data_IF_675688561002
#
_entry.id   IF_675688561002
#
_cell.length_a   1.000
_cell.length_b   1.000
_cell.length_c   1.000
_cell.angle_alpha   90.00
_cell.angle_beta   90.00
_cell.angle_gamma   90.00
#
_symmetry.space_group_name_H-M   'P 1'
#
loop_
_entity.id
_entity.type
_entity.pdbx_description
1 polymer ?
#
# COMPACT_ATOMS: atom_id res chain seq x y z
N UNK A 1 30.42 -42.33 13.27
CA UNK A 1 31.59 -42.42 14.10
C UNK A 1 31.18 -41.27 15.09
N UNK A 2 31.41 -41.97 16.20
CA UNK A 2 31.00 -40.97 17.51
C UNK A 2 32.33 -39.70 17.99
N UNK A 3 32.28 -38.20 17.71
CA UNK A 3 33.20 -37.68 18.61
C UNK A 3 32.63 -37.37 20.05
N UNK A 4 33.64 -37.66 20.82
CA UNK A 4 33.42 -37.68 22.36
C UNK A 4 34.46 -35.79 22.87
N UNK A 5 34.06 -35.32 23.59
CA UNK A 5 35.02 -34.16 24.18
C UNK A 5 36.10 -34.76 25.11
N UNK A 6 37.01 -34.08 25.22
CA UNK A 6 38.27 -34.68 25.79
C UNK A 6 38.24 -34.87 27.42
N UNK A 7 36.97 -35.22 27.91
CA UNK A 7 36.76 -35.42 28.55
C UNK A 7 35.61 -36.78 28.99
N UNK A 8 36.01 -37.13 27.46
CA UNK A 8 34.81 -38.57 27.07
C UNK A 8 33.46 -38.54 27.52
N UNK A 9 33.09 -37.30 27.39
CA UNK A 9 31.36 -37.27 27.71
C UNK A 9 30.83 -36.54 26.39
N UNK A 10 29.67 -37.13 26.14
CA UNK A 10 28.95 -37.03 24.63
C UNK A 10 28.56 -35.40 24.91
N UNK A 11 29.31 -34.51 24.93
CA UNK A 11 28.53 -32.73 24.93
C UNK A 11 28.87 -32.79 23.20
N UNK A 12 28.00 -32.37 22.51
CA UNK A 12 28.08 -32.43 20.92
C UNK A 12 28.02 -33.33 20.10
N UNK A 13 26.91 -34.07 20.28
CA UNK A 13 26.62 -35.07 19.09
C UNK A 13 26.68 -34.46 17.72
N UNK A 14 27.41 -34.65 16.65
CA UNK A 14 27.89 -34.56 15.69
C UNK A 14 27.31 -36.29 15.22
N UNK A 15 26.13 -36.54 15.04
CA UNK A 15 25.69 -37.43 14.62
C UNK A 15 25.69 -37.70 13.22
N UNK A 16 26.25 -38.24 12.62
CA UNK A 16 26.07 -38.40 10.93
C UNK A 16 25.06 -39.81 10.68
N UNK A 17 23.76 -39.78 11.24
CA UNK A 17 23.22 -40.36 10.85
C UNK A 17 22.33 -40.50 9.20
N UNK A 18 22.46 -42.07 9.33
CA UNK A 18 22.13 -42.39 7.97
C UNK A 18 20.77 -43.69 8.38
N UNK A 19 19.69 -42.96 8.96
CA UNK A 19 18.72 -43.87 9.49
C UNK A 19 17.20 -43.33 8.14
N UNK A 20 17.04 -44.16 7.70
CA UNK A 20 16.15 -43.84 6.85
C UNK A 20 16.38 -43.01 5.69
N UNK A 21 15.18 -42.07 4.87
CA UNK A 21 15.23 -41.70 3.98
C UNK A 21 16.08 -40.10 4.04
N UNK A 22 16.65 -39.80 5.15
CA UNK A 22 17.73 -38.74 5.00
C UNK A 22 19.56 -38.61 5.83
N UNK A 23 20.00 -37.88 5.65
CA UNK A 23 21.23 -37.64 6.27
C UNK A 23 20.75 -35.94 7.57
N UNK A 24 21.16 -36.43 8.70
CA UNK A 24 20.81 -35.39 10.20
C UNK A 24 21.96 -35.32 10.57
N UNK A 25 22.08 -33.57 11.09
CA UNK A 25 23.03 -33.34 12.34
C UNK A 25 21.90 -32.81 13.75
N UNK A 26 22.93 -32.74 14.68
CA UNK A 26 22.20 -32.31 15.94
C UNK A 26 21.05 -32.65 16.60
N UNK A 27 20.88 -34.15 16.07
CA UNK A 27 19.89 -34.94 16.77
C UNK A 27 19.69 -34.97 18.28
N UNK A 28 19.04 -34.37 19.46
CA UNK A 28 18.59 -33.90 20.26
C UNK A 28 17.12 -34.67 20.83
N UNK A 29 16.59 -35.66 21.51
CA UNK A 29 14.94 -35.85 21.73
C UNK A 29 14.47 -36.00 20.57
N UNK A 30 14.81 -36.43 19.29
CA UNK A 30 13.52 -36.65 18.65
C UNK A 30 13.57 -34.99 17.43
N UNK A 31 14.50 -33.81 18.06
CA UNK A 31 14.71 -32.72 16.99
C UNK A 31 15.84 -33.05 16.51
N UNK A 32 15.85 -32.79 14.77
CA UNK A 32 16.62 -32.74 13.83
C UNK A 32 16.52 -31.14 13.76
N UNK A 33 17.61 -30.61 14.31
CA UNK A 33 19.04 -29.22 14.01
C UNK A 33 18.29 -29.25 12.22
N UNK A 34 19.28 -29.88 11.88
CA UNK A 34 19.83 -29.95 10.04
C UNK A 34 19.34 -31.57 9.61
N UNK A 35 18.73 -31.36 8.36
CA UNK A 35 18.46 -32.31 7.49
C UNK A 35 19.15 -32.34 6.20
N UNK A 36 19.35 -33.41 5.28
CA UNK A 36 19.15 -34.05 3.64
C UNK A 36 18.27 -34.49 3.17
N UNK A 37 17.29 -34.80 2.76
CA UNK A 37 16.58 -35.99 2.70
C UNK A 37 17.44 -36.59 0.96
N UNK A 38 16.65 -38.01 0.43
CA UNK A 38 17.11 -38.22 -0.81
C UNK A 38 16.73 -37.55 -1.83
N UNK A 39 15.79 -36.41 -1.63
CA UNK A 39 15.56 -35.46 -2.86
C UNK A 39 16.84 -34.14 -3.19
N UNK A 40 17.60 -34.47 -2.47
CA UNK A 40 18.53 -32.74 -1.77
C UNK A 40 18.05 -31.93 -1.32
N UNK A 41 17.03 -32.03 -0.50
CA UNK A 41 16.21 -31.10 -0.29
C UNK A 41 16.58 -30.91 1.58
N UNK A 42 16.61 -29.93 1.85
CA UNK A 42 17.80 -29.35 2.97
C UNK A 42 16.35 -28.71 3.99
N UNK A 43 16.55 -29.64 5.39
CA UNK A 43 15.76 -29.18 6.37
C UNK A 43 16.27 -28.50 7.77
N UNK A 44 15.98 -27.52 8.34
CA UNK A 44 16.45 -27.00 9.33
C UNK A 44 15.42 -26.53 10.65
N UNK A 45 15.30 -27.73 11.46
CA UNK A 45 14.53 -28.01 12.44
C UNK A 45 12.89 -28.86 11.90
N UNK A 46 13.25 -29.59 10.77
CA UNK A 46 12.42 -30.96 10.48
C UNK A 46 13.02 -31.47 9.56
N UNK A 47 12.94 -33.16 9.15
CA UNK A 47 12.96 -33.91 8.58
C UNK A 47 12.45 -34.25 7.17
N UNK A 48 11.57 -33.50 7.02
CA UNK A 48 10.85 -33.56 6.51
C UNK A 48 10.40 -32.47 4.97
N UNK A 49 11.19 -31.80 4.59
CA UNK A 49 11.59 -30.62 3.74
C UNK A 49 11.04 -30.67 2.51
N UNK A 50 10.18 -29.80 2.13
CA UNK A 50 9.26 -30.04 1.40
C UNK A 50 9.56 -29.30 0.06
N UNK A 51 10.63 -28.22 -0.42
CA UNK A 51 11.11 -27.37 -1.11
C UNK A 51 13.07 -27.75 -0.48
N UNK A 52 13.33 -27.34 -1.85
CA UNK A 52 14.97 -27.06 -1.44
C UNK A 52 15.83 -26.61 -0.28
N UNK A 53 14.87 -25.67 0.66
CA UNK A 53 15.17 -25.23 1.78
C UNK A 53 14.25 -25.39 2.32
N UNK A 54 13.92 -26.06 3.74
CA UNK A 54 12.86 -25.84 4.67
C UNK A 54 13.22 -25.40 5.90
N UNK A 55 12.80 -24.65 6.50
CA UNK A 55 12.82 -24.12 7.93
C UNK A 55 11.68 -24.09 8.64
N UNK A 56 12.04 -25.16 9.79
CA UNK A 56 10.54 -25.14 10.32
C UNK A 56 10.91 -25.67 11.90
N UNK A 57 9.95 -25.54 12.68
CA UNK A 57 9.79 -26.71 14.37
C UNK A 57 10.30 -25.27 15.10
N UNK A 58 9.37 -24.16 15.59
CA UNK A 58 9.48 -23.40 16.32
C UNK A 58 7.88 -22.68 16.38
N UNK A 59 7.23 -22.86 18.09
CA UNK A 59 5.97 -22.38 18.32
C UNK A 59 5.34 -20.78 17.95
N UNK A 60 6.10 -19.98 17.47
CA UNK A 60 5.84 -18.50 17.02
C UNK A 60 6.11 -18.68 15.52
N UNK A 61 6.99 -18.01 14.97
CA UNK A 61 7.13 -17.92 13.72
C UNK A 61 8.94 -18.55 13.35
N UNK A 62 8.76 -19.10 12.23
CA UNK A 62 10.40 -19.34 11.56
C UNK A 62 10.92 -17.65 11.40
N UNK A 63 12.55 -17.60 11.61
CA UNK A 63 12.57 -16.36 10.90
C UNK A 63 13.91 -16.90 10.39
N UNK A 64 14.11 -16.32 8.99
CA UNK A 64 15.64 -16.71 8.91
C UNK A 64 16.12 -15.02 8.54
N UNK A 65 17.03 -14.67 9.52
CA UNK A 65 18.13 -13.60 9.81
C UNK A 65 18.61 -13.27 8.40
N UNK A 66 18.96 -12.15 7.51
CA UNK A 66 20.26 -11.50 6.88
C UNK A 66 20.84 -10.41 7.51
N UNK A 67 21.76 -9.97 7.63
CA UNK A 67 22.33 -8.76 8.25
C UNK A 67 23.81 -8.57 7.69
N UNK A 68 23.93 -7.65 7.60
CA UNK A 68 25.00 -6.71 6.93
C UNK A 68 25.36 -4.91 7.29
N UNK A 69 26.07 -4.32 7.44
CA UNK A 69 26.35 -3.22 7.80
C UNK A 69 26.82 -2.45 6.54
N UNK A 70 25.97 -1.94 5.29
CA UNK A 70 26.33 -1.94 3.95
C UNK A 70 25.01 -0.26 4.01
N UNK A 71 25.59 0.61 3.01
CA UNK A 71 25.34 1.65 3.00
C UNK A 71 24.23 1.59 2.32
N UNK A 72 24.00 0.91 0.96
CA UNK A 72 22.98 0.39 0.20
C UNK A 72 22.11 -0.64 0.49
N UNK A 73 22.37 -1.37 1.31
CA UNK A 73 21.40 -1.69 2.70
C UNK A 73 21.49 -3.71 1.99
N UNK A 74 20.73 -4.74 2.90
CA UNK A 74 20.60 -6.06 3.30
C UNK A 74 19.48 -6.26 2.56
N UNK A 75 19.22 -7.69 1.91
CA UNK A 75 17.99 -8.64 1.21
C UNK A 75 18.68 -9.57 1.12
N UNK A 76 17.93 -10.18 0.08
CA UNK A 76 18.21 -11.39 -0.98
C UNK A 76 17.31 -10.81 -2.45
N UNK A 77 18.73 -11.85 -2.67
CA UNK A 77 18.25 -11.71 -4.64
C UNK A 77 17.67 -12.72 -5.42
N UNK A 78 16.81 -12.66 -6.08
CA UNK A 78 15.78 -13.43 -6.97
C UNK A 78 15.90 -13.04 -8.61
N UNK A 79 16.61 -14.16 -8.84
CA UNK A 79 16.73 -13.79 -10.60
C UNK A 79 16.03 -15.19 -11.32
N UNK A 80 15.38 -14.98 -12.02
CA UNK A 80 15.18 -15.39 -13.62
C UNK A 80 15.96 -15.33 -14.76
N UNK A 81 16.74 -15.77 -15.29
CA UNK A 81 17.55 -16.10 -16.27
C UNK A 81 17.08 -16.86 -17.71
N UNK A 82 15.94 -16.73 -17.76
CA UNK A 82 15.15 -17.05 -18.91
C UNK A 82 15.18 -15.72 -19.46
N UNK A 83 14.52 -15.72 -20.81
CA UNK A 83 14.60 -15.20 -22.02
C UNK A 83 13.73 -14.18 -21.08
N UNK A 84 13.79 -12.81 -20.85
CA UNK A 84 12.98 -11.78 -20.53
C UNK A 84 12.37 -11.64 -19.17
N UNK A 85 13.36 -12.64 -18.30
CA UNK A 85 13.68 -12.80 -16.96
C UNK A 85 14.33 -11.51 -16.18
N UNK A 86 13.82 -11.47 -15.19
CA UNK A 86 14.69 -10.09 -14.53
C UNK A 86 15.07 -10.54 -12.95
N UNK A 87 15.92 -9.73 -12.11
CA UNK A 87 16.97 -9.84 -10.72
C UNK A 87 15.99 -9.23 -10.23
N UNK A 88 15.66 -9.44 -9.51
CA UNK A 88 14.85 -8.51 -8.19
C UNK A 88 15.80 -8.73 -6.99
N UNK A 89 15.77 -7.31 -6.00
CA UNK A 89 16.14 -7.57 -4.67
C UNK A 89 14.87 -7.17 -3.60
N UNK A 90 15.04 -8.09 -2.90
CA UNK A 90 13.78 -7.48 -1.37
C UNK A 90 15.29 -7.32 -0.55
N UNK A 91 14.88 -6.28 -0.07
CA UNK A 91 16.37 -5.38 1.13
C UNK A 91 15.38 -4.47 1.96
N UNK A 92 16.03 -4.56 2.96
CA UNK A 92 16.26 -3.14 3.62
C UNK A 92 17.17 -2.17 3.50
N UNK A 93 16.88 -1.38 2.83
CA UNK A 93 17.80 0.17 2.64
C UNK A 93 19.00 0.23 3.48
N UNK A 94 20.20 1.04 3.23
CA UNK A 94 20.80 1.72 3.80
C UNK A 94 20.85 2.93 3.95
N UNK A 95 22.11 3.54 4.42
CA UNK A 95 21.88 5.17 4.41
C UNK A 95 21.81 6.08 3.06
N UNK A 96 22.80 5.28 2.20
CA UNK A 96 23.08 5.58 1.10
C UNK A 96 21.99 5.49 -0.01
N UNK A 97 21.19 4.82 -0.18
CA UNK A 97 20.37 4.12 -1.09
C UNK A 97 18.96 5.20 -1.80
N UNK A 98 18.68 4.96 -2.87
CA UNK A 98 18.05 5.68 -3.07
C UNK A 98 16.27 6.29 -3.02
N UNK A 99 16.33 4.89 -2.84
CA UNK A 99 14.44 5.06 -2.44
C UNK A 99 14.44 5.38 -0.85
N UNK A 100 15.60 5.43 -0.21
CA UNK A 100 14.91 6.37 1.13
C UNK A 100 15.78 5.54 2.20
N UNK A 101 16.68 5.73 3.29
CA UNK A 101 17.08 5.34 4.30
C UNK A 101 16.56 4.21 5.34
N UNK A 102 16.90 3.29 5.31
CA UNK A 102 15.74 1.71 6.09
C UNK A 102 14.31 1.73 5.59
N UNK A 103 14.42 1.81 4.34
CA UNK A 103 13.13 1.40 3.49
C UNK A 103 13.49 0.25 3.04
N UNK A 104 12.30 -0.64 3.52
CA UNK A 104 11.70 -1.74 2.29
C UNK A 104 11.13 -1.39 1.06
N UNK A 105 12.15 -2.27 0.46
CA UNK A 105 12.16 -2.10 -0.89
C UNK A 105 11.99 -3.36 -1.70
N UNK A 106 11.67 -3.72 -2.87
CA UNK A 106 11.95 -4.30 -3.98
C UNK A 106 12.52 -3.50 -5.41
N UNK A 107 13.38 -3.84 -5.52
CA UNK A 107 14.36 -3.71 -6.62
C UNK A 107 14.74 -4.32 -7.65
N UNK A 108 14.06 -3.65 -9.37
CA UNK A 108 14.65 -4.66 -10.05
C UNK A 108 15.35 -3.94 -11.11
N UNK A 109 16.61 -5.13 -10.54
CA UNK A 109 18.48 -4.78 -11.03
C UNK A 109 18.00 -4.52 -12.59
N UNK A 110 17.28 -5.61 -12.80
CA UNK A 110 17.57 -5.47 -14.34
C UNK A 110 16.91 -4.48 -15.28
N UNK A 111 16.17 -3.80 -14.68
CA UNK A 111 15.67 -2.52 -14.79
C UNK A 111 16.37 -1.57 -14.58
N UNK A 112 16.97 -1.28 -13.45
CA UNK A 112 17.60 -0.33 -12.62
C UNK A 112 16.56 0.33 -12.32
N UNK A 113 15.81 -0.03 -11.34
CA UNK A 113 14.33 0.64 -11.03
C UNK A 113 13.23 -0.02 -9.97
N UNK A 114 12.68 1.06 -8.80
CA UNK A 114 12.19 0.50 -7.79
C UNK A 114 10.96 0.46 -8.32
N UNK A 115 10.24 -0.79 -7.67
CA UNK A 115 8.68 -1.54 -8.30
C UNK A 115 8.04 -0.74 -6.55
N UNK A 116 8.65 -1.04 -5.60
CA UNK A 116 7.98 -1.31 -4.46
C UNK A 116 8.54 -0.20 -3.47
N UNK A 117 8.34 0.13 -2.25
CA UNK A 117 8.99 0.67 -1.53
C UNK A 117 7.88 0.78 0.02
N UNK A 118 8.39 0.30 1.20
CA UNK A 118 8.13 1.24 2.64
C UNK A 118 8.90 2.04 3.14
N UNK A 119 8.53 3.09 3.62
CA UNK A 119 9.30 4.07 4.71
C UNK A 119 9.09 3.67 5.86
N UNK A 120 10.24 3.55 6.58
CA UNK A 120 10.17 3.57 7.89
C UNK A 120 9.13 4.28 8.90
N UNK A 121 8.35 5.50 8.21
CA UNK A 121 6.91 6.02 8.47
C UNK A 121 5.60 5.11 8.00
N UNK A 122 5.89 4.23 7.13
CA UNK A 122 4.65 3.54 7.04
C UNK A 122 4.15 4.09 6.00
N UNK A 123 5.08 4.98 5.08
CA UNK A 123 4.26 5.58 4.03
C UNK A 123 4.83 4.27 2.68
N UNK A 124 4.02 4.12 2.10
CA UNK A 124 3.65 3.02 0.46
C UNK A 124 4.49 3.74 -0.74
N UNK A 125 5.59 3.28 -1.50
CA UNK A 125 6.05 4.24 -2.35
C UNK A 125 5.62 2.90 -3.64
N UNK A 126 4.66 3.47 -4.71
CA UNK A 126 4.97 2.51 -6.59
C UNK A 126 5.77 3.43 -7.04
N UNK A 127 6.41 2.62 -7.97
CA UNK A 127 7.32 2.93 -9.09
C UNK A 127 7.86 4.46 -8.98
N UNK A 128 8.28 4.50 -7.67
CA UNK A 128 9.31 6.23 -7.41
C UNK A 128 9.73 5.37 -6.43
N UNK A 129 11.05 6.71 -6.09
CA UNK A 129 12.12 6.37 -5.25
C UNK A 129 11.43 7.80 -3.43
N UNK A 130 11.10 8.82 -4.29
CA UNK A 130 10.64 9.57 -3.68
C UNK A 130 9.04 10.23 -2.94
N UNK A 131 8.96 10.32 -1.73
CA UNK A 131 7.17 10.70 -1.47
C UNK A 131 6.90 11.89 -1.85
N UNK A 132 5.99 12.41 -2.54
CA UNK A 132 5.76 13.46 -3.04
C UNK A 132 5.03 14.40 -1.82
N UNK A 133 4.62 14.04 -0.68
CA UNK A 133 3.73 14.45 0.09
C UNK A 133 3.88 13.86 1.20
N UNK A 134 4.34 13.85 2.41
CA UNK A 134 4.87 12.71 3.69
C UNK A 134 3.21 12.61 4.56
N UNK A 135 2.09 13.25 3.97
CA UNK A 135 0.93 13.06 4.28
C UNK A 135 0.05 11.77 3.89
N UNK A 136 0.50 11.55 2.60
CA UNK A 136 -0.49 10.76 2.01
C UNK A 136 0.48 9.01 2.25
N UNK A 137 -0.51 8.41 2.84
CA UNK A 137 0.29 7.06 3.02
C UNK A 137 0.58 5.78 1.75
N UNK A 138 -0.28 5.88 0.21
CA UNK A 138 -0.08 6.08 -1.01
C UNK A 138 0.42 6.42 -1.73
N UNK A 139 1.37 6.56 -2.60
CA UNK A 139 1.75 7.39 -3.27
C UNK A 139 2.36 6.56 -4.74
N UNK A 140 1.91 7.23 -5.79
CA UNK A 140 1.82 6.00 -6.98
C UNK A 140 2.29 6.79 -8.12
N UNK A 141 3.87 6.63 -9.08
CA UNK A 141 3.84 7.29 -10.07
C UNK A 141 3.16 6.59 -11.16
N UNK A 142 2.30 6.91 -11.80
CA UNK A 142 1.42 6.31 -13.12
C UNK A 142 -0.13 5.94 -12.66
N UNK A 143 -1.20 5.58 -13.79
CA UNK A 143 -2.41 5.73 -13.16
C UNK A 143 -2.84 4.67 -12.67
N UNK A 144 -4.15 4.94 -11.72
CA UNK A 144 -4.43 3.67 -11.00
C UNK A 144 -5.88 2.70 -11.30
N UNK A 145 -6.07 2.07 -12.39
CA UNK A 145 -7.59 1.05 -12.40
C UNK A 145 -7.88 0.34 -11.81
N UNK A 146 -8.83 0.78 -10.96
CA UNK A 146 -9.89 -0.29 -10.17
C UNK A 146 -11.02 -0.34 -10.63
N UNK A 147 -12.05 -1.66 -10.37
CA UNK A 147 -13.34 -2.02 -10.67
C UNK A 147 -14.55 -0.86 -9.63
N UNK A 148 -13.62 -0.55 -8.03
CA UNK A 148 -14.58 0.06 -7.65
C UNK A 148 -13.58 0.45 -6.53
N UNK A 149 -13.78 2.21 -6.29
CA UNK A 149 -13.61 2.98 -5.14
C UNK A 149 -14.22 3.22 -4.32
N UNK A 150 -13.78 2.74 -2.82
CA UNK A 150 -14.84 3.39 -1.92
C UNK A 150 -13.96 4.33 -1.05
N UNK A 151 -14.19 5.84 -0.84
CA UNK A 151 -13.69 6.65 -0.09
C UNK A 151 -14.48 7.08 0.85
N UNK A 152 -13.77 7.37 1.98
CA UNK A 152 -14.66 8.12 3.64
C UNK A 152 -14.77 9.79 2.77
N UNK A 153 -16.29 9.93 3.05
CA UNK A 153 -16.93 11.25 2.77
C UNK A 153 -18.03 11.82 3.14
N UNK A 154 -17.95 12.69 3.89
CA UNK A 154 -18.70 13.35 4.27
C UNK A 154 -20.15 13.31 4.67
N UNK A 155 -20.15 13.89 3.17
CA UNK A 155 -21.23 13.98 2.80
C UNK A 155 -22.10 15.21 2.91
N UNK A 156 -23.32 16.18 2.12
CA UNK A 156 -24.07 17.48 2.12
C UNK A 156 -25.30 17.81 2.62
N UNK A 157 -25.74 16.44 3.62
CA UNK A 157 -26.75 17.06 3.76
C UNK A 157 -27.63 18.18 4.39
N UNK A 158 -26.73 18.52 5.59
CA UNK A 158 -26.51 19.79 5.99
C UNK A 158 -27.36 21.00 5.17
N UNK A 159 -27.07 20.89 3.74
CA UNK A 159 -27.99 21.68 2.80
C UNK A 159 -28.99 21.96 2.67
N UNK A 160 -29.85 20.70 2.93
CA UNK A 160 -31.25 20.52 3.42
C UNK A 160 -31.89 21.15 4.76
N UNK A 161 -31.09 21.35 5.35
CA UNK A 161 -31.50 21.40 6.76
C UNK A 161 -32.35 23.09 6.80
N UNK A 162 -33.42 22.95 7.53
CA UNK A 162 -34.39 24.57 7.20
C UNK A 162 -33.26 25.39 7.74
N UNK A 163 -32.36 25.48 9.02
CA UNK A 163 -31.25 26.32 9.21
C UNK A 163 -30.32 26.87 7.80
N UNK A 164 -30.05 25.70 6.92
CA UNK A 164 -29.37 26.13 5.95
C UNK A 164 -29.33 27.53 5.30
N UNK A 165 -28.28 28.42 5.34
CA UNK A 165 -28.50 29.60 4.33
C UNK A 165 -28.61 29.72 2.82
N UNK A 166 -29.06 29.54 2.01
CA UNK A 166 -28.77 29.14 0.80
C UNK A 166 -28.34 30.65 -0.25
N UNK A 167 -27.23 30.58 -0.41
CA UNK A 167 -26.92 31.88 -1.32
C UNK A 167 -27.99 32.81 -2.18
N UNK A 168 -27.70 34.27 -2.43
CA UNK A 168 -29.13 34.48 -3.76
C UNK A 168 -28.26 34.06 -4.75
N UNK A 169 -28.87 34.16 -5.89
CA UNK A 169 -29.03 34.01 -7.54
C UNK A 169 -27.58 35.07 -7.55
N UNK A 170 -27.81 36.52 -7.08
CA UNK A 170 -27.59 37.55 -7.30
C UNK A 170 -25.79 37.53 -6.42
N UNK A 171 -25.80 37.02 -5.31
CA UNK A 171 -24.51 36.72 -4.98
C UNK A 171 -23.55 35.82 -5.93
N UNK A 172 -24.17 34.46 -5.99
CA UNK A 172 -23.49 33.61 -6.94
C UNK A 172 -23.43 34.29 -8.15
N UNK A 173 -23.47 34.85 -9.11
CA UNK A 173 -23.70 35.57 -10.15
C UNK A 173 -22.06 36.37 -10.28
N UNK A 174 -22.62 37.32 -8.78
CA UNK A 174 -21.09 38.22 -8.33
C UNK A 174 -19.97 36.75 -8.22
N UNK A 175 -20.31 36.32 -7.65
CA UNK A 175 -19.17 35.46 -7.10
C UNK A 175 -17.97 34.97 -8.48
N UNK A 176 -19.16 33.93 -9.44
CA UNK A 176 -18.59 33.80 -10.81
C UNK A 176 -18.02 34.52 -11.23
N UNK A 177 -18.45 35.63 -11.17
CA UNK A 177 -18.05 36.86 -12.63
C UNK A 177 -16.89 37.38 -11.69
N UNK A 178 -16.37 37.54 -10.30
CA UNK A 178 -15.21 37.57 -9.85
C UNK A 178 -14.36 36.73 -10.13
N UNK A 179 -14.44 34.96 -9.84
CA UNK A 179 -13.93 34.07 -9.45
C UNK A 179 -13.25 32.95 -10.81
N UNK A 180 -14.31 32.89 -11.35
CA UNK A 180 -14.72 32.51 -12.67
C UNK A 180 -15.03 30.45 -11.92
N UNK A 181 -15.37 30.21 -10.70
CA UNK A 181 -15.74 28.79 -10.68
C UNK A 181 -16.67 29.07 -9.80
N UNK A 182 -17.13 27.76 -8.98
CA UNK A 182 -18.10 28.13 -8.24
C UNK A 182 -17.55 28.12 -6.64
N UNK A 183 -18.39 28.69 -5.69
CA UNK A 183 -18.10 28.69 -4.33
C UNK A 183 -17.56 27.51 -3.73
N UNK A 184 -16.45 26.91 -3.21
CA UNK A 184 -16.31 25.73 -2.83
C UNK A 184 -15.50 25.17 -3.46
N UNK A 185 -15.32 25.27 -5.10
CA UNK A 185 -14.78 24.63 -5.65
C UNK A 185 -13.44 24.75 -5.98
N UNK A 186 -12.14 24.03 -5.90
CA UNK A 186 -10.87 24.59 -6.16
C UNK A 186 -11.00 25.24 -7.86
N UNK A 187 -10.16 26.13 -8.09
CA UNK A 187 -9.73 26.68 -9.38
C UNK A 187 -9.39 25.71 -10.70
N UNK A 188 -9.27 25.78 -11.64
CA UNK A 188 -8.49 24.41 -12.43
C UNK A 188 -7.64 24.23 -12.45
N UNK A 189 -6.49 25.50 -12.27
CA UNK A 189 -5.22 25.26 -11.54
C UNK A 189 -5.03 25.09 -10.53
N UNK A 190 -5.16 25.30 -9.61
CA UNK A 190 -5.16 24.60 -8.59
C UNK A 190 -4.97 22.91 -8.23
N UNK A 191 -6.22 22.32 -9.06
CA UNK A 191 -6.50 21.30 -9.36
C UNK A 191 -5.27 20.65 -10.18
N UNK A 192 -4.74 21.46 -11.30
CA UNK A 192 -4.07 20.72 -11.82
C UNK A 192 -2.13 20.31 -11.33
N UNK A 193 -1.94 21.75 -10.77
CA UNK A 193 -0.58 21.45 -9.68
C UNK A 193 -0.68 20.75 -8.22
N UNK A 194 -1.75 20.45 -7.41
CA UNK A 194 -1.90 20.33 -6.32
C UNK A 194 -2.88 18.79 -5.93
N UNK A 195 -3.67 18.08 -7.44
CA UNK A 195 -4.29 17.29 -7.67
C UNK A 195 -5.62 17.71 -6.63
N UNK A 196 -6.73 16.94 -6.61
CA UNK A 196 -7.90 16.45 -5.59
C UNK A 196 -7.93 15.70 -4.39
N UNK A 197 -8.64 15.97 -3.44
CA UNK A 197 -9.20 14.71 -2.47
C UNK A 197 -10.59 14.83 -3.24
N UNK A 198 -10.50 13.18 -3.72
CA UNK A 198 -11.28 12.75 -4.55
C UNK A 198 -12.79 12.76 -3.21
N UNK A 199 -12.35 12.36 -2.18
CA UNK A 199 -13.81 12.65 -1.01
C UNK A 199 -14.57 14.09 -0.90
N UNK A 200 -13.50 14.84 -0.52
CA UNK A 200 -13.82 16.26 -0.37
C UNK A 200 -14.58 16.89 -1.38
N UNK A 201 -14.07 16.35 -2.58
CA UNK A 201 -14.60 16.91 -4.12
C UNK A 201 -15.82 16.23 -4.27
N UNK A 202 -16.33 14.77 -3.55
CA UNK A 202 -17.51 14.33 -4.00
C UNK A 202 -18.55 15.08 -3.36
N UNK A 203 -18.31 15.24 -1.57
CA UNK A 203 -18.83 15.89 -1.33
C UNK A 203 -19.01 17.50 -1.78
N UNK A 204 -18.19 18.24 -2.06
CA UNK A 204 -18.53 19.87 -2.73
C UNK A 204 -19.43 19.80 -3.57
N UNK A 205 -19.38 18.36 -4.67
CA UNK A 205 -20.47 18.24 -5.95
C UNK A 205 -21.44 18.09 -5.45
N UNK A 206 -21.97 17.17 -4.65
CA UNK A 206 -23.06 16.97 -4.13
C UNK A 206 -23.56 17.99 -3.35
N UNK A 207 -23.16 19.15 -2.52
CA UNK A 207 -23.58 20.50 -2.36
C UNK A 207 -23.74 20.94 -3.56
N UNK A 208 -23.29 21.24 -4.56
CA UNK A 208 -23.67 21.92 -5.44
C UNK A 208 -25.05 21.67 -6.09
N UNK A 209 -24.79 20.09 -5.89
CA UNK A 209 -26.35 19.93 -6.84
C UNK A 209 -27.50 19.81 -6.05
N UNK A 210 -27.33 19.90 -4.57
CA UNK A 210 -28.62 20.34 -3.56
C UNK A 210 -29.02 21.48 -3.67
N UNK A 211 -27.85 22.62 -3.55
CA UNK A 211 -27.82 23.76 -3.66
C UNK A 211 -29.16 24.08 -5.41
N UNK A 212 -28.62 23.78 -6.80
CA UNK A 212 -29.03 24.05 -7.47
C UNK A 212 -30.81 23.28 -7.42
N UNK A 213 -30.98 22.06 -6.62
CA UNK A 213 -31.88 21.98 -6.60
C UNK A 213 -33.13 22.51 -5.48
N UNK A 214 -32.69 23.26 -4.72
CA UNK A 214 -33.38 24.29 -3.49
C UNK A 214 -33.73 25.24 -4.64
N UNK A 215 -32.79 26.43 -5.69
CA UNK A 215 -33.35 26.69 -6.47
C UNK A 215 -34.20 26.85 -7.59
N UNK A 216 -34.07 24.95 -8.13
CA UNK A 216 -35.33 24.95 -8.70
C UNK A 216 -36.38 24.54 -8.52
N UNK A 217 -36.51 24.67 -7.27
CA UNK A 217 -37.67 24.10 -6.47
C UNK A 217 -38.62 25.44 -6.28
N UNK A 218 -37.61 26.80 -5.80
CA UNK A 218 -37.97 27.80 -5.69
C UNK A 218 -38.49 28.25 -7.21
N UNK A 219 -37.80 28.39 -8.09
CA UNK A 219 -38.37 28.40 -9.20
C UNK A 219 -39.73 28.46 -9.71
N UNK A 220 -39.61 26.78 -9.73
CA UNK A 220 -41.32 26.19 -9.81
C UNK A 220 -42.24 26.68 -9.14
N UNK A 221 -42.27 26.70 -7.82
CA UNK A 221 -42.70 27.75 -6.47
C UNK A 221 -43.28 28.99 -7.64
N UNK A 222 -42.58 29.67 -7.53
CA UNK A 222 -42.65 31.45 -8.73
C UNK A 222 -43.56 31.08 -9.84
N UNK A 223 -43.58 30.01 -10.56
CA UNK A 223 -44.05 30.13 -12.15
C UNK A 223 -45.56 29.41 -11.65
N UNK A 224 -45.49 28.95 -10.13
CA UNK A 224 -47.03 28.45 -10.17
C UNK A 224 -47.64 29.21 -9.81
N UNK A 225 -47.21 30.42 -8.89
CA UNK A 225 -47.75 31.47 -8.79
C UNK A 225 -48.13 32.54 -9.24
N UNK A 226 -47.25 32.75 -10.56
CA UNK A 226 -47.39 33.76 -11.79
C UNK A 226 -48.73 32.82 -12.85
N UNK A 227 -48.93 31.37 -12.67
CA UNK A 227 -49.57 31.48 -13.28
C UNK A 227 -51.08 31.06 -12.75
N UNK A 228 -51.63 31.31 -11.78
CA UNK A 228 -52.58 31.40 -11.15
C UNK A 228 -53.35 32.59 -11.49
N UNK A 229 -52.66 33.35 -11.78
CA UNK A 229 -53.78 34.97 -12.25
C UNK A 229 -53.76 34.81 -13.61
N UNK A 230 -53.22 34.02 -14.21
CA UNK A 230 -53.15 33.85 -16.03
C UNK A 230 -54.57 33.02 -16.05
N UNK A 231 -54.92 32.13 -15.43
CA UNK A 231 -55.66 30.84 -15.51
C UNK A 231 -57.30 31.78 -14.65
N UNK A 232 -56.65 32.76 -13.85
CA UNK A 232 -58.31 33.07 -13.28
C UNK A 232 -58.55 34.59 -14.24
N UNK A 233 -58.20 34.77 -15.22
CA UNK A 233 -58.44 35.45 -16.46
C UNK A 233 -59.06 34.40 -17.87
N UNK A 234 -59.35 34.01 -17.56
CA UNK A 234 -59.42 32.75 -18.90
C UNK A 234 -61.11 32.53 -18.67
#
# INVERSE_FOLDING_TARGET
MFFTDSSGNYINRFNILNEGNYFGMGYNNGNTAFSINQSGNVGIGTTNPTGKLTVAGVSNYNNIQFTGNSSNGVGISIENTQSAGHKYDLFSSGSSDDVGSGDFAIYDETAGSYRFAISPSGNVLIGKTSQTNTAYKLDVNGNIRANQVTVNATGADYVLDSSYHLPSLDQLQNFIKANHHLPGIAPAKQMQSEGINLGNNQTQLLKKIKELTLYIIAEDKKNQQLQMPLNSLK
#
